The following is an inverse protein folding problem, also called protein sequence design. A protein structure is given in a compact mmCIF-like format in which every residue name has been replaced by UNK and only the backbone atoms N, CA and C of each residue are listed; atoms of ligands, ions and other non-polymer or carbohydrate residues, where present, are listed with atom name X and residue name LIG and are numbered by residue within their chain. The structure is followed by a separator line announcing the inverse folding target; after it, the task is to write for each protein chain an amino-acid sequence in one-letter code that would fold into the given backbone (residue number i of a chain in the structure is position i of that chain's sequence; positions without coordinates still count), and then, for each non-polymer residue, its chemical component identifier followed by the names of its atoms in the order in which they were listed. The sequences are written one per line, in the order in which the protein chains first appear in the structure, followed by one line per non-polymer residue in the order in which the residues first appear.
data_IF_682316253957
#
_entry.id   IF_682316253957
#
_cell.length_a   1.000
_cell.length_b   1.000
_cell.length_c   1.000
_cell.angle_alpha   90.00
_cell.angle_beta   90.00
_cell.angle_gamma   90.00
#
_symmetry.space_group_name_H-M   'P 1'
#
loop_
_entity.id
_entity.type
_entity.pdbx_description
1 polymer ?
#
# COMPACT_ATOMS: atom_id res chain seq x y z
N UNK A 1 6.16 15.70 -5.97
CA UNK A 1 4.73 14.84 -6.26
C UNK A 1 4.73 13.60 -7.07
N UNK A 2 4.26 12.77 -6.23
CA UNK A 2 4.36 11.45 -6.80
C UNK A 2 3.28 10.96 -7.77
N UNK A 3 3.35 10.56 -9.06
CA UNK A 3 2.72 10.16 -10.07
C UNK A 3 1.20 9.28 -9.47
N UNK A 4 0.13 9.86 -10.22
CA UNK A 4 -0.97 8.63 -9.73
C UNK A 4 -0.88 7.58 -9.94
N UNK A 5 -0.12 6.65 -11.31
CA UNK A 5 -0.13 5.45 -11.78
C UNK A 5 1.08 5.08 -10.21
N UNK A 6 1.72 5.48 -9.66
CA UNK A 6 2.30 5.06 -8.69
C UNK A 6 1.32 5.09 -7.24
N UNK A 7 -0.19 5.32 -7.48
CA UNK A 7 -0.60 5.41 -6.12
C UNK A 7 -1.61 4.13 -6.07
N UNK A 8 -2.44 3.66 -4.89
CA UNK A 8 -2.97 2.50 -4.56
C UNK A 8 -3.89 3.14 -3.75
N UNK A 9 -5.26 2.92 -3.29
CA UNK A 9 -5.90 3.43 -2.36
C UNK A 9 -5.93 1.86 -1.65
N UNK A 10 -5.89 2.40 0.01
CA UNK A 10 -6.31 1.46 0.96
C UNK A 10 -7.51 1.69 1.96
N UNK A 11 -7.73 0.78 3.18
CA UNK A 11 -8.71 1.31 3.98
C UNK A 11 -8.42 0.74 5.21
N UNK A 12 -8.91 1.27 6.36
CA UNK A 12 -8.45 0.54 7.19
C UNK A 12 -9.60 0.48 8.26
N UNK A 13 -9.84 -1.14 8.52
CA UNK A 13 -10.62 -1.59 9.39
C UNK A 13 -10.60 -2.14 10.20
N UNK A 14 -11.22 -1.77 11.41
CA UNK A 14 -11.11 -2.05 12.62
C UNK A 14 -9.40 -2.57 12.88
N UNK A 15 -8.50 -1.58 12.89
CA UNK A 15 -6.84 -1.43 12.70
C UNK A 15 -6.41 -2.34 11.55
N UNK A 16 -6.86 -3.10 10.98
CA UNK A 16 -6.08 -3.73 9.80
C UNK A 16 -6.19 -2.70 8.70
N UNK A 17 -5.15 -3.02 7.90
CA UNK A 17 -4.85 -2.11 6.39
C UNK A 17 -5.31 -3.08 5.36
N UNK A 18 -6.46 -3.03 4.35
CA UNK A 18 -6.75 -3.72 3.28
C UNK A 18 -6.75 -2.96 1.96
N UNK A 19 -6.54 -3.21 1.03
CA UNK A 19 -6.72 -2.73 -0.38
C UNK A 19 -8.25 -3.62 -1.08
N UNK A 20 -9.24 -2.87 -1.60
CA UNK A 20 -10.18 -3.54 -1.98
C UNK A 20 -9.81 -4.19 -3.38
N UNK A 21 -9.13 -3.75 -3.95
CA UNK A 21 -8.56 -4.93 -5.31
C UNK A 21 -6.59 -4.84 -5.49
N UNK A 22 -6.25 -6.14 -5.18
CA UNK A 22 -5.07 -6.14 -5.61
C UNK A 22 -4.05 -5.55 -6.73
N UNK A 23 -3.71 -4.59 -7.26
CA UNK A 23 -3.28 -3.72 -8.58
C UNK A 23 -2.31 -5.59 -9.19
N UNK A 24 -1.88 -6.14 -8.74
CA UNK A 24 -1.02 -7.76 -9.88
C UNK A 24 -2.04 -8.26 -10.12
N UNK A 25 -3.14 -8.93 -9.04
CA UNK A 25 -3.81 -10.24 -9.59
C UNK A 25 -5.38 -9.99 -9.24
N UNK A 26 -5.38 -8.39 -9.39
CA UNK A 26 -7.31 -8.39 -9.36
C UNK A 26 -7.76 -9.05 -7.85
N UNK A 27 -6.98 -9.79 -7.08
CA UNK A 27 -8.14 -10.30 -5.93
C UNK A 27 -8.54 -9.17 -4.66
N UNK A 28 -9.54 -9.60 -4.11
CA UNK A 28 -10.18 -8.54 -3.43
C UNK A 28 -10.13 -8.95 -2.54
N UNK A 29 -10.53 -7.75 -1.31
CA UNK A 29 -10.26 -7.70 0.16
C UNK A 29 -8.99 -8.31 0.77
N UNK A 30 -7.55 -7.63 -0.41
CA UNK A 30 -6.37 -8.41 0.74
C UNK A 30 -5.61 -7.33 0.94
N UNK A 31 -5.79 -7.67 2.85
CA UNK A 31 -4.94 -7.70 3.78
C UNK A 31 -3.73 -7.71 3.94
N UNK A 32 -3.20 -6.43 4.01
CA UNK A 32 -1.75 -5.69 3.78
C UNK A 32 -1.18 -6.58 5.17
N UNK A 33 0.16 -6.63 5.03
CA UNK A 33 1.56 -6.80 6.41
C UNK A 33 1.26 -5.64 6.89
N UNK A 34 0.81 -4.61 7.06
CA UNK A 34 0.78 -3.34 7.55
C UNK A 34 -0.04 -3.18 9.02
N UNK A 35 0.57 -2.08 9.79
CA UNK A 35 -0.07 -1.75 10.38
C UNK A 35 -0.62 -0.42 10.52
N UNK A 36 -1.25 0.25 11.12
CA UNK A 36 -1.61 2.07 11.17
C UNK A 36 -0.32 2.72 11.60
N UNK A 37 0.18 2.06 12.81
CA UNK A 37 1.44 2.90 13.39
C UNK A 37 2.53 2.83 12.53
N UNK A 38 2.77 2.08 11.63
CA UNK A 38 3.51 2.05 10.29
C UNK A 38 3.48 2.73 8.98
N UNK A 39 1.96 3.07 8.74
CA UNK A 39 1.93 4.37 7.99
C UNK A 39 2.72 5.60 8.33
N UNK A 40 2.24 6.14 9.44
CA UNK A 40 2.69 7.45 10.65
C UNK A 40 4.50 7.29 9.68
N UNK A 41 4.89 6.29 10.25
CA UNK A 41 6.21 6.18 9.75
C UNK A 41 6.87 6.07 8.46
N UNK A 42 5.94 5.82 7.88
CA UNK A 42 5.82 6.08 6.37
C UNK A 42 6.32 7.31 5.34
N UNK A 43 4.72 7.99 6.20
CA UNK A 43 4.49 9.11 5.35
C UNK A 43 6.13 10.33 6.33
N UNK A 44 6.42 9.67 7.34
CA UNK A 44 7.51 10.34 8.16
C UNK A 44 8.62 10.47 6.98
N UNK A 45 8.68 9.62 5.79
CA UNK A 45 9.69 9.37 5.13
C UNK A 45 10.57 8.02 5.50
N UNK A 46 9.96 6.74 5.83
CA UNK A 46 10.16 5.69 6.10
C UNK A 46 9.85 4.98 5.02
N UNK A 47 10.90 4.53 3.69
CA UNK A 47 10.52 3.22 3.09
C UNK A 47 9.81 2.16 3.25
N UNK A 48 9.31 1.27 2.97
CA UNK A 48 9.06 -0.03 3.54
C UNK A 48 8.59 -0.66 1.93
N UNK A 49 9.35 -1.88 2.18
CA UNK A 49 8.82 -3.16 1.36
C UNK A 49 7.52 -3.35 1.58
N UNK A 50 6.75 -3.55 0.58
CA UNK A 50 5.48 -4.36 0.82
C UNK A 50 4.89 -5.16 0.13
N UNK A 51 4.53 -6.88 0.44
CA UNK A 51 4.66 -7.67 -0.14
C UNK A 51 3.34 -8.29 -0.24
N UNK A 52 2.71 -8.19 -1.20
CA UNK A 52 1.18 -8.67 -1.26
C UNK A 52 0.96 -9.85 -1.06
N UNK A 53 0.15 -10.68 -0.21
CA UNK A 53 -0.08 -11.92 0.45
C UNK A 53 -0.81 -12.98 -0.66
N UNK A 54 -1.59 -12.43 -1.83
CA UNK A 54 -2.60 -12.72 -2.49
C UNK A 54 -1.42 -13.69 -3.90
N UNK A 55 -0.57 -12.29 -4.33
CA UNK A 55 0.56 -12.72 -5.38
C UNK A 55 1.68 -12.99 -5.12
N UNK A 56 2.23 -12.78 -3.54
CA UNK A 56 3.53 -12.48 -3.50
C UNK A 56 4.23 -11.18 -4.29
N UNK A 57 3.49 -10.35 -4.79
CA UNK A 57 4.33 -9.23 -5.66
C UNK A 57 4.73 -8.47 -4.47
N UNK A 58 5.41 -7.56 -4.93
CA UNK A 58 6.03 -6.37 -4.30
C UNK A 58 6.32 -5.02 -4.44
N UNK A 59 6.38 -4.47 -3.38
CA UNK A 59 6.22 -2.61 -3.87
C UNK A 59 7.21 -2.36 -2.88
N UNK A 60 7.95 -1.42 -3.52
CA UNK A 60 8.11 -0.06 -2.35
C UNK A 60 7.47 1.07 -2.19
N UNK A 61 6.50 0.46 -1.04
CA UNK A 61 6.09 2.21 -0.47
C UNK A 61 7.04 3.23 0.00
N UNK A 62 7.03 4.54 -0.55
CA UNK A 62 7.92 5.97 -0.20
C UNK A 62 7.35 6.83 0.40
N UNK A 63 5.78 6.63 0.27
CA UNK A 63 5.29 7.79 0.80
C UNK A 63 3.62 7.08 1.48
N UNK A 64 2.68 7.46 2.61
CA UNK A 64 1.26 6.95 2.56
C UNK A 64 0.52 8.75 2.33
N UNK A 65 -0.47 8.57 1.89
CA UNK A 65 -1.15 9.59 2.32
C UNK A 65 -2.57 9.29 3.29
N UNK A 66 -3.57 9.59 3.35
CA UNK A 66 -5.03 9.55 3.87
C UNK A 66 -5.10 7.88 3.92
N UNK A 67 -5.27 8.00 2.86
CA UNK A 67 -6.16 6.85 1.97
C UNK A 67 -5.24 5.80 0.26
N UNK A 68 -4.61 6.40 0.25
CA UNK A 68 -3.86 5.75 -0.62
C UNK A 68 -1.85 5.51 -0.25
N UNK A 69 -1.59 4.06 -0.39
CA UNK A 69 -0.06 4.16 -0.81
C UNK A 69 0.48 4.60 -1.68
N UNK A 70 1.68 5.38 -1.86
CA UNK A 70 2.75 5.63 -2.72
C UNK A 70 3.85 4.66 -2.89
N UNK A 71 4.43 4.29 -3.97
CA UNK A 71 4.84 3.56 -4.62
C UNK A 71 5.99 4.45 -5.65
N UNK A 72 7.60 3.71 -4.99
CA UNK A 72 8.85 4.42 -6.20
C UNK A 72 8.46 3.93 -7.57
N UNK A 73 7.44 2.85 -7.80
CA UNK A 73 6.99 2.83 -9.59
C UNK A 73 6.02 2.78 -9.74
N UNK A 74 5.40 2.05 -11.18
CA UNK A 74 3.53 2.54 -11.50
C UNK A 74 3.30 1.12 -10.68
N UNK A 75 2.37 0.64 -10.59
CA UNK A 75 1.47 0.06 -10.19
C UNK A 75 0.04 -0.48 -11.12
N UNK A 76 -0.17 0.42 -12.01
CA UNK A 76 -1.60 0.26 -12.54
C UNK A 76 -0.39 0.30 -14.37
#
# INVERSE_FOLDING_TARGET
MIPFENSWPYDIIMGDIYVQQCPFCDASNVLLPLKPKELIRIHEGKKKLLVFPCCNSNITVVDTDNDYLLASRPIR
#
